data_IF_009119391699
#
_entry.id   IF_009119391699
#
_cell.length_a   1.000
_cell.length_b   1.000
_cell.length_c   1.000
_cell.angle_alpha   90.00
_cell.angle_beta   90.00
_cell.angle_gamma   90.00
#
_symmetry.space_group_name_H-M   'P 1'
#
loop_
_entity.id
_entity.type
_entity.pdbx_description
1 polymer ?
#
# COMPACT_ATOMS: atom_id res chain seq x y z
N UNK A 1 -13.80 -11.41 13.86
CA UNK A 1 -15.41 -12.10 15.20
C UNK A 1 -16.86 -10.80 14.70
N UNK A 2 -17.73 -11.42 14.46
CA UNK A 2 -18.53 -10.61 14.46
C UNK A 2 -19.55 -11.16 15.69
N UNK A 3 -20.03 -10.05 16.71
CA UNK A 3 -20.39 -10.77 18.22
C UNK A 3 -21.17 -9.41 18.22
N UNK A 4 -22.81 -9.13 17.59
CA UNK A 4 -23.40 -8.45 18.04
C UNK A 4 -23.19 -7.34 17.08
N UNK A 5 -24.43 -7.67 15.59
CA UNK A 5 -24.68 -6.53 14.93
C UNK A 5 -25.30 -4.74 15.19
N UNK A 6 -24.33 -4.47 15.98
CA UNK A 6 -24.15 -2.85 16.31
C UNK A 6 -23.17 -2.33 14.52
N UNK A 7 -23.62 -1.91 14.57
CA UNK A 7 -22.48 -0.90 13.43
C UNK A 7 -21.37 -0.33 14.68
N UNK A 8 -20.46 -1.01 14.64
CA UNK A 8 -19.39 -0.25 15.65
C UNK A 8 -19.37 1.34 14.80
N UNK A 9 -19.55 2.33 16.13
CA UNK A 9 -19.21 3.60 15.42
C UNK A 9 -17.82 3.91 14.87
N UNK A 10 -17.64 4.56 13.92
CA UNK A 10 -16.30 4.91 13.60
C UNK A 10 -15.00 5.30 13.79
N UNK A 11 -15.12 5.97 15.62
CA UNK A 11 -14.37 6.46 16.60
C UNK A 11 -13.99 5.16 17.00
N UNK A 12 -14.78 4.12 17.40
CA UNK A 12 -14.01 3.02 18.26
C UNK A 12 -13.48 2.08 17.41
N UNK A 13 -13.59 1.88 15.79
CA UNK A 13 -12.83 0.83 15.02
C UNK A 13 -11.10 1.85 15.34
N UNK A 14 -11.38 3.71 15.02
CA UNK A 14 -10.04 4.16 14.99
C UNK A 14 -9.44 3.94 16.46
N UNK A 15 -10.12 4.15 17.54
CA UNK A 15 -9.03 4.03 18.88
C UNK A 15 -8.55 2.47 18.83
N UNK A 16 -9.33 1.54 18.56
CA UNK A 16 -8.65 0.29 18.64
C UNK A 16 -7.73 -0.14 17.80
N UNK A 17 -7.45 0.57 15.99
CA UNK A 17 -6.14 0.55 15.32
C UNK A 17 -5.56 0.97 15.91
N UNK A 18 -5.31 2.57 16.71
CA UNK A 18 -4.49 3.32 17.56
C UNK A 18 -3.62 2.75 18.41
N UNK A 19 -4.66 1.54 19.33
CA UNK A 19 -3.93 0.84 20.39
C UNK A 19 -3.43 0.31 19.74
N UNK A 20 -3.54 -0.74 18.68
CA UNK A 20 -3.02 -1.80 17.85
C UNK A 20 -1.56 -1.53 18.02
N UNK A 21 -1.65 -0.19 16.71
CA UNK A 21 -0.44 0.12 16.27
C UNK A 21 0.47 0.64 17.74
N UNK A 22 0.28 1.00 18.75
CA UNK A 22 1.21 1.71 19.69
C UNK A 22 1.69 0.53 20.38
N UNK A 23 0.77 -0.78 20.81
CA UNK A 23 1.60 -2.14 20.91
C UNK A 23 2.23 -2.97 20.01
N UNK A 24 2.87 -2.23 18.81
CA UNK A 24 3.59 -3.05 17.91
C UNK A 24 2.73 -3.94 17.11
N UNK A 25 1.34 -3.86 17.29
CA UNK A 25 0.21 -5.53 16.84
C UNK A 25 0.20 -5.05 15.59
N UNK A 26 0.44 -4.14 14.35
CA UNK A 26 -0.01 -3.74 12.99
C UNK A 26 -0.69 -5.09 12.32
N UNK A 27 -0.60 -6.77 12.56
CA UNK A 27 -2.31 -7.48 12.34
C UNK A 27 -3.26 -7.27 12.28
N UNK A 28 -2.70 -6.88 13.95
CA UNK A 28 -4.37 -6.49 14.55
C UNK A 28 -5.16 -5.36 13.78
N UNK A 29 -4.18 -4.52 14.05
CA UNK A 29 -4.53 -3.27 13.70
C UNK A 29 -5.12 -2.96 12.26
N UNK A 30 -4.50 -3.73 10.99
CA UNK A 30 -5.10 -4.51 9.66
C UNK A 30 -5.90 -5.06 10.01
N UNK A 31 -6.54 -6.13 10.63
CA UNK A 31 -7.91 -6.50 10.91
C UNK A 31 -8.80 -5.89 11.29
N UNK A 32 -8.63 -4.77 12.01
CA UNK A 32 -9.89 -3.98 12.63
C UNK A 32 -10.03 -2.65 11.38
N UNK A 33 -8.49 -2.39 10.92
CA UNK A 33 -8.92 -1.51 9.67
C UNK A 33 -10.09 -2.08 8.52
N UNK A 34 -10.03 -3.98 8.32
CA UNK A 34 -10.58 -4.37 7.04
C UNK A 34 -12.13 -4.39 7.84
N UNK A 35 -12.53 -4.20 8.98
CA UNK A 35 -13.30 -4.52 9.76
C UNK A 35 -14.22 -2.98 9.57
N UNK A 36 -13.60 -1.97 9.65
CA UNK A 36 -13.86 -0.82 9.87
C UNK A 36 -14.59 -0.48 8.47
N UNK A 37 -13.91 -0.57 7.49
CA UNK A 37 -13.93 -0.92 5.65
C UNK A 37 -15.13 -1.69 5.41
N UNK A 38 -15.00 -2.77 5.88
CA UNK A 38 -16.23 -3.67 5.66
C UNK A 38 -17.77 -3.45 6.26
N UNK A 39 -17.69 -2.71 7.82
CA UNK A 39 -18.74 -1.79 8.41
C UNK A 39 -19.24 -0.66 7.38
N UNK A 40 -18.59 -0.43 6.65
CA UNK A 40 -18.68 1.19 5.47
C UNK A 40 -18.55 2.75 5.88
N UNK A 41 -17.31 2.58 6.61
CA UNK A 41 -16.47 3.68 7.25
C UNK A 41 -15.18 3.44 6.96
N UNK A 42 -15.32 4.42 5.75
CA UNK A 42 -13.61 4.83 5.34
C UNK A 42 -12.86 5.40 5.89
N UNK A 43 -11.96 4.68 6.38
CA UNK A 43 -10.63 5.62 7.16
C UNK A 43 -10.06 7.06 6.45
N UNK A 44 -9.54 7.78 7.13
CA UNK A 44 -8.67 8.85 6.38
C UNK A 44 -7.31 8.50 5.89
N UNK A 45 -6.62 9.19 5.35
CA UNK A 45 -5.37 8.92 4.63
C UNK A 45 -4.74 9.03 5.60
N UNK A 46 -4.20 9.33 6.87
CA UNK A 46 -3.44 9.57 7.90
C UNK A 46 -3.90 8.17 8.50
N UNK A 47 -5.30 7.11 9.12
CA UNK A 47 -5.07 6.13 9.45
C UNK A 47 -4.48 5.15 8.38
N UNK A 48 -4.99 5.05 7.19
CA UNK A 48 -4.39 3.89 6.39
C UNK A 48 -2.56 3.99 6.10
N UNK A 49 -1.68 5.41 6.39
CA UNK A 49 -1.01 5.52 6.43
C UNK A 49 -0.05 5.02 7.70
N UNK A 50 -0.85 5.13 8.66
CA UNK A 50 -0.19 4.25 10.04
C UNK A 50 -0.11 3.26 10.22
N UNK A 51 -1.47 2.26 9.21
CA UNK A 51 -1.24 0.68 9.01
C UNK A 51 -0.14 0.36 8.13
N UNK A 52 0.03 0.93 7.46
CA UNK A 52 0.97 0.54 6.14
C UNK A 52 2.38 0.53 6.95
N UNK A 53 2.82 1.58 7.31
CA UNK A 53 4.02 2.38 7.67
C UNK A 53 4.56 1.33 9.21
N UNK A 54 3.52 1.01 10.34
CA UNK A 54 3.59 -0.31 11.07
C UNK A 54 3.79 -1.35 10.31
N UNK A 55 3.22 -2.21 9.23
CA UNK A 55 3.27 -3.22 8.40
C UNK A 55 4.43 -3.12 7.73
N UNK A 56 5.03 -2.02 7.22
CA UNK A 56 6.44 -2.08 5.86
C UNK A 56 7.56 -2.10 7.58
N UNK A 57 7.07 -1.48 8.27
CA UNK A 57 8.59 -1.43 9.48
C UNK A 57 8.76 -2.95 10.42
N UNK A 58 7.24 -3.54 10.43
CA UNK A 58 7.56 -5.36 11.02
C UNK A 58 8.05 -5.97 9.74
N UNK A 59 8.05 -5.12 8.68
CA UNK A 59 8.71 -6.26 7.60
C UNK A 59 7.33 -7.02 6.67
N UNK A 60 6.63 -7.00 6.71
CA UNK A 60 5.08 -7.59 6.47
C UNK A 60 4.82 -6.71 5.11
N UNK A 61 5.68 -6.51 4.04
CA UNK A 61 5.86 -5.70 3.45
C UNK A 61 4.65 -5.69 1.80
N UNK A 62 4.21 -7.53 1.89
CA UNK A 62 2.83 -7.72 0.31
C UNK A 62 1.88 -6.93 1.50
N UNK A 63 1.58 -7.23 3.11
CA UNK A 63 0.38 -6.89 3.38
C UNK A 63 0.26 -5.44 3.68
N UNK A 64 1.74 -4.58 3.42
CA UNK A 64 1.43 -3.32 3.89
C UNK A 64 0.84 -2.43 1.95
N UNK A 65 1.38 -3.23 0.94
CA UNK A 65 0.97 -3.44 -0.38
C UNK A 65 -0.60 -3.50 -0.41
N UNK A 66 -1.06 -4.56 -0.31
CA UNK A 66 -2.65 -4.43 -0.14
C UNK A 66 -3.21 -3.67 0.56
N UNK A 67 -2.92 -3.29 1.68
CA UNK A 67 -3.94 -1.66 2.65
C UNK A 67 -3.61 -0.70 1.47
N UNK A 68 -2.31 -0.47 0.79
CA UNK A 68 -1.94 0.47 -0.12
C UNK A 68 -3.08 0.32 -0.82
N UNK A 69 -3.19 -0.85 -1.76
CA UNK A 69 -3.91 -0.73 -2.80
C UNK A 69 -5.95 -0.49 -2.41
N UNK A 70 -5.56 -1.23 -1.19
CA UNK A 70 -7.40 -0.72 -0.17
C UNK A 70 -7.27 0.93 -0.78
N UNK A 71 -6.65 1.59 0.17
CA UNK A 71 -6.37 3.31 0.18
C UNK A 71 -6.68 3.82 -1.21
N UNK A 72 -5.87 3.08 -2.29
CA UNK A 72 -5.81 4.07 -3.54
C UNK A 72 -7.49 3.55 -4.49
N UNK A 73 -7.76 2.39 -3.89
CA UNK A 73 -9.28 2.13 -4.84
C UNK A 73 -10.53 2.62 -3.93
N UNK A 74 -10.18 3.69 -3.20
CA UNK A 74 -10.84 4.25 -2.08
C UNK A 74 -11.00 5.53 -2.40
N UNK A 75 -9.84 6.00 -3.52
CA UNK A 75 -9.71 7.54 -3.44
C UNK A 75 -8.91 8.07 -2.21
N UNK A 76 -8.28 7.70 -1.67
CA UNK A 76 -7.66 8.18 -0.51
C UNK A 76 -6.36 8.01 -0.50
N UNK A 77 -5.93 8.63 -1.03
CA UNK A 77 -4.23 8.86 -1.71
C UNK A 77 -3.25 10.26 -1.43
N UNK A 78 -2.18 10.30 -0.58
CA UNK A 78 -1.99 11.66 0.03
C UNK A 78 -0.53 11.01 -0.21
N UNK A 79 0.19 10.16 0.24
CA UNK A 79 1.73 9.44 0.36
C UNK A 79 2.51 9.09 -0.41
N UNK A 80 3.13 9.79 -1.55
CA UNK A 80 3.83 9.02 -2.75
C UNK A 80 5.08 8.56 -2.44
N UNK A 81 5.64 9.02 -1.18
CA UNK A 81 6.99 8.56 -0.64
C UNK A 81 6.57 7.19 -0.12
N UNK A 82 5.91 6.85 0.83
CA UNK A 82 5.46 5.53 1.45
C UNK A 82 5.14 4.60 0.45
N UNK A 83 4.49 4.90 -0.58
CA UNK A 83 4.09 4.56 -1.63
C UNK A 83 5.08 3.29 -2.45
N UNK A 84 5.90 4.80 -2.95
CA UNK A 84 7.29 4.45 -3.63
C UNK A 84 8.47 2.97 -3.26
N UNK A 85 8.28 3.66 -1.90
CA UNK A 85 9.39 2.61 -0.70
C UNK A 85 8.35 1.12 -1.07
N UNK A 86 7.51 0.88 -1.07
CA UNK A 86 6.36 -0.33 -0.89
C UNK A 86 7.49 -0.64 -2.46
N UNK A 87 6.77 0.20 -3.63
CA UNK A 87 7.02 -0.88 -4.59
C UNK A 87 8.73 -0.93 -4.97
N UNK A 88 9.73 -0.02 -4.49
CA UNK A 88 11.05 -0.32 -4.25
C UNK A 88 10.90 -1.75 -3.34
N UNK A 89 10.65 -1.70 -2.33
CA UNK A 89 10.55 -3.16 -1.67
C UNK A 89 10.29 -4.59 -2.24
N UNK A 90 8.82 -4.27 -2.77
CA UNK A 90 8.39 -5.57 -3.76
C UNK A 90 9.28 -5.92 -4.99
N UNK A 91 10.15 -5.21 -5.77
CA UNK A 91 10.54 -5.16 -6.94
C UNK A 91 12.64 -5.88 -5.82
N UNK A 92 12.73 -4.88 -4.94
CA UNK A 92 13.99 -6.22 -4.06
C UNK A 92 13.68 -6.89 -3.64
N UNK A 93 12.61 -7.79 -3.31
CA UNK A 93 12.03 -9.24 -2.85
C UNK A 93 11.53 -10.14 -4.39
N UNK A 94 11.76 -9.61 -5.29
CA UNK A 94 11.01 -10.13 -6.50
C UNK A 94 9.72 -10.19 -6.58
N UNK A 95 8.96 -9.44 -6.09
CA UNK A 95 7.54 -9.69 -6.12
C UNK A 95 7.23 -8.41 -7.68
N UNK A 96 7.79 -8.60 -8.50
CA UNK A 96 7.65 -7.57 -10.07
C UNK A 96 6.47 -7.77 -10.82
N UNK A 97 5.91 -8.66 -10.84
CA UNK A 97 4.29 -8.29 -11.02
C UNK A 97 3.58 -8.10 -10.19
N UNK A 98 3.35 -8.03 -8.56
CA UNK A 98 2.87 -7.28 -7.76
C UNK A 98 3.06 -5.56 -7.81
N UNK A 99 4.56 -5.12 -7.70
CA UNK A 99 4.70 -4.18 -8.35
C UNK A 99 4.79 -3.34 -9.53
N UNK A 100 4.43 -4.23 -10.77
CA UNK A 100 4.13 -3.47 -11.69
C UNK A 100 2.21 -3.29 -11.74
N UNK A 101 1.64 -4.41 -10.92
CA UNK A 101 -0.22 -4.39 -10.86
C UNK A 101 -0.38 -2.97 -9.88
N UNK A 102 0.76 -2.96 -9.27
CA UNK A 102 0.25 -1.26 -8.29
C UNK A 102 0.31 -0.37 -8.95
N UNK A 103 1.25 -0.21 -10.18
CA UNK A 103 1.96 0.91 -10.55
C UNK A 103 0.60 1.45 -11.69
N UNK A 104 0.12 0.20 -12.27
CA UNK A 104 -0.72 0.15 -13.10
C UNK A 104 -1.99 0.90 -12.51
N UNK A 105 -2.63 0.45 -11.30
CA UNK A 105 -3.73 0.79 -10.09
C UNK A 105 -3.55 2.40 -10.08
N UNK A 106 -2.25 2.88 -9.48
CA UNK A 106 -2.21 3.95 -9.25
C UNK A 106 -1.99 4.97 -10.63
N UNK A 107 -1.43 4.79 -12.19
CA UNK A 107 -1.63 5.23 -13.06
C UNK A 107 -3.17 5.42 -13.74
N UNK A 108 -4.21 4.52 -13.31
CA UNK A 108 -5.69 4.15 -13.14
C UNK A 108 -6.52 5.56 -12.33
N UNK A 109 -5.57 5.38 -11.18
CA UNK A 109 -6.35 6.58 -9.82
C UNK A 109 -5.72 8.10 -10.49
N UNK A 110 -4.84 8.11 -11.48
CA UNK A 110 -4.75 9.73 -12.01
C UNK A 110 -3.36 9.85 -11.37
N UNK A 111 -2.71 9.13 -10.23
CA UNK A 111 -1.08 9.38 -9.45
C UNK A 111 0.06 9.22 -10.28
N UNK A 112 0.42 10.50 -10.63
CA UNK A 112 1.93 9.44 -11.40
C UNK A 112 2.81 9.59 -10.33
N UNK A 113 3.22 8.51 -11.18
CA UNK A 113 4.60 7.86 -10.56
C UNK A 113 6.05 8.36 -11.21
N UNK A 114 7.12 8.82 -10.38
CA UNK A 114 8.34 9.02 -10.89
C UNK A 114 9.34 7.53 -11.53
N UNK A 115 8.93 7.09 -12.59
CA UNK A 115 9.45 5.44 -12.70
C UNK A 115 11.29 5.43 -12.82
N UNK A 116 11.39 7.40 -13.11
CA UNK A 116 12.95 7.36 -13.64
C UNK A 116 13.80 6.87 -12.03
N UNK A 117 13.45 7.71 -10.92
CA UNK A 117 13.53 6.98 -9.89
C UNK A 117 13.90 5.68 -9.34
N UNK A 118 12.56 5.10 -9.58
CA UNK A 118 12.63 3.67 -9.16
C UNK A 118 13.39 2.60 -10.20
N UNK A 119 13.54 2.91 -11.50
CA UNK A 119 14.69 2.36 -12.33
C UNK A 119 15.83 2.76 -11.61
N UNK A 120 16.21 4.50 -12.00
CA UNK A 120 17.47 4.11 -10.92
C UNK A 120 18.12 3.26 -9.94
N UNK A 121 17.17 3.43 -9.02
CA UNK A 121 17.38 2.43 -7.81
C UNK A 121 17.45 0.67 -7.96
N UNK A 122 16.97 0.78 -8.54
CA UNK A 122 16.96 -1.13 -9.76
C UNK A 122 18.17 -1.24 -10.39
N UNK A 123 18.78 -0.27 -11.19
CA UNK A 123 19.49 -0.16 -11.45
C UNK A 123 21.05 -0.54 -10.65
N UNK A 124 21.29 0.59 -10.09
CA UNK A 124 21.83 0.36 -8.80
C UNK A 124 22.35 -0.60 -7.45
N UNK A 125 20.84 -1.13 -7.38
CA UNK A 125 21.14 -2.65 -6.66
C UNK A 125 21.17 -3.75 -7.46
N UNK A 126 21.62 -4.03 -8.24
CA UNK A 126 22.14 -5.01 -9.75
C UNK A 126 20.45 -5.25 -9.92
N UNK A 127 19.09 -5.23 -9.70
CA UNK A 127 17.84 -5.55 -9.93
C UNK A 127 17.96 -5.49 -11.31
N UNK A 128 18.48 -5.92 -12.55
CA UNK A 128 18.39 -5.67 -13.65
C UNK A 128 17.41 -6.72 -13.96
N UNK A 129 16.95 -7.51 -14.11
CA UNK A 129 15.69 -7.97 -14.53
C UNK A 129 14.57 -7.38 -14.25
N UNK A 130 14.18 -6.88 -13.42
CA UNK A 130 13.14 -5.99 -12.72
C UNK A 130 13.45 -4.92 -13.30
N UNK A 131 14.51 -3.86 -13.14
CA UNK A 131 14.64 -2.53 -14.39
C UNK A 131 14.18 -3.23 -15.35
N UNK A 132 14.30 -3.80 -16.37
CA UNK A 132 14.20 -4.28 -17.37
C UNK A 132 12.62 -4.44 -17.89
N UNK A 133 11.97 -5.07 -16.70
CA UNK A 133 10.94 -5.31 -16.53
C UNK A 133 9.93 -3.97 -16.07
N UNK A 134 10.16 -2.96 -15.55
CA UNK A 134 9.76 -1.85 -15.34
C UNK A 134 9.82 -0.81 -16.73
N UNK A 135 10.96 -0.78 -17.00
CA UNK A 135 11.52 -0.53 -18.42
C UNK A 135 9.99 -0.73 -19.60
N UNK A 136 10.22 -1.73 -19.80
CA UNK A 136 9.37 -2.69 -20.91
C UNK A 136 7.68 -1.95 -20.60
N UNK A 137 7.26 -2.26 -19.25
CA UNK A 137 6.40 -1.24 -18.80
C UNK A 137 6.21 -0.24 -19.16
N UNK A 138 6.73 0.19 -18.48
CA UNK A 138 6.84 2.37 -19.52
C UNK A 138 6.79 2.74 -19.97
N UNK A 139 8.00 1.60 -21.17
CA UNK A 139 7.70 1.99 -22.90
C UNK A 139 6.24 1.84 -23.72
N UNK A 140 5.43 0.66 -23.10
CA UNK A 140 4.27 0.57 -23.46
C UNK A 140 3.15 1.38 -23.47
N UNK A 141 3.02 2.18 -22.08
CA UNK A 141 1.93 3.17 -21.87
C UNK A 141 2.37 4.46 -22.43
N UNK A 142 3.24 4.35 -22.81
CA UNK A 142 4.10 6.00 -23.81
C UNK A 142 3.52 5.67 -25.13
N UNK A 143 3.27 4.63 -25.88
CA UNK A 143 2.95 3.90 -26.85
C UNK A 143 1.50 4.37 -27.49
N UNK A 144 0.69 4.74 -26.72
CA UNK A 144 -0.75 4.73 -26.62
C UNK A 144 -0.85 6.04 -26.71
#
# INVERSE_FOLDING_TARGET
>A
MNRRGIPGEPDSYILLIKSYLSKGEPADAKTALDSMIEGGHIPESSLFRSVIESLFEDGRVQTASRVMKSMVEKGVMENMDLVAKILEALFMRGHVEEALGRIDLLMQSGCALQFDSLLSVLAEKGKTIAALKLLDFALREIAV
#
